data_IF_213730941320
#
_entry.id   IF_213730941320
#
_cell.length_a   1.000
_cell.length_b   1.000
_cell.length_c   1.000
_cell.angle_alpha   90.00
_cell.angle_beta   90.00
_cell.angle_gamma   90.00
#
_symmetry.space_group_name_H-M   'P 1'
#
loop_
_entity.id
_entity.type
_entity.pdbx_description
1 polymer ?
#
# COMPACT_ATOMS: atom_id res chain seq x y z
N UNK A 1 21.07 30.00 12.53
CA UNK A 1 20.67 29.05 12.84
C UNK A 1 19.61 28.64 12.60
N UNK A 2 18.73 28.41 11.86
CA UNK A 2 17.57 27.87 12.30
C UNK A 2 17.08 27.36 13.36
N UNK A 3 16.32 26.98 14.35
CA UNK A 3 15.95 26.39 15.35
C UNK A 3 15.19 25.16 14.44
N UNK A 4 15.41 23.54 14.60
CA UNK A 4 14.89 22.58 14.32
C UNK A 4 13.73 22.46 15.34
N UNK A 5 12.28 22.56 15.24
CA UNK A 5 11.45 22.57 15.56
C UNK A 5 11.42 21.09 15.16
N UNK A 6 11.72 20.34 17.03
CA UNK A 6 11.12 19.26 16.88
C UNK A 6 9.71 18.84 17.24
N UNK A 7 8.84 18.50 16.52
CA UNK A 7 7.37 18.34 16.43
C UNK A 7 7.75 16.54 17.29
N UNK A 8 6.99 16.68 18.11
CA UNK A 8 6.70 15.71 19.09
C UNK A 8 5.43 14.19 18.29
N UNK A 9 4.98 15.11 17.63
CA UNK A 9 3.78 14.59 17.03
C UNK A 9 4.32 13.54 15.64
N UNK A 10 6.08 13.79 15.33
CA UNK A 10 6.18 13.02 14.36
C UNK A 10 6.70 11.95 14.36
N UNK A 11 6.15 11.07 13.78
CA UNK A 11 6.86 9.23 14.12
C UNK A 11 7.63 9.10 12.89
N UNK A 12 7.84 8.99 11.88
CA UNK A 12 8.38 9.35 10.99
C UNK A 12 8.38 10.39 9.87
N UNK A 13 9.42 10.65 8.27
CA UNK A 13 9.28 11.72 7.35
C UNK A 13 9.37 11.51 6.06
N UNK A 14 9.46 11.77 5.03
CA UNK A 14 9.70 11.61 3.74
C UNK A 14 8.80 10.32 2.82
N UNK A 15 7.69 10.90 3.17
CA UNK A 15 6.29 9.65 2.68
C UNK A 15 5.77 10.80 1.57
N UNK A 16 5.32 10.84 0.52
CA UNK A 16 4.69 11.62 -0.25
C UNK A 16 2.78 12.03 0.14
N UNK A 17 1.97 10.72 0.03
CA UNK A 17 0.67 11.01 0.08
C UNK A 17 0.50 9.50 0.56
N UNK A 18 0.59 9.17 1.95
CA UNK A 18 0.22 7.67 2.56
C UNK A 18 -1.02 7.76 2.09
N UNK A 19 -2.01 6.46 2.04
CA UNK A 19 -3.25 5.76 1.97
C UNK A 19 -3.98 4.67 2.50
N UNK A 20 -3.19 3.38 2.71
CA UNK A 20 -3.56 2.33 3.32
C UNK A 20 -2.42 2.32 4.50
N UNK A 21 -2.94 2.06 6.12
CA UNK A 21 -1.93 1.70 7.11
C UNK A 21 -2.58 0.46 7.55
N UNK A 22 -2.30 -0.73 8.29
CA UNK A 22 -2.62 -1.62 8.91
C UNK A 22 -1.75 -2.11 9.81
N UNK A 23 -1.82 -3.04 10.65
CA UNK A 23 -1.07 -3.65 11.90
C UNK A 23 -0.79 -5.14 11.20
N UNK A 24 0.26 -5.36 10.83
CA UNK A 24 0.71 -7.03 10.16
C UNK A 24 0.83 -7.64 12.05
N UNK A 25 -0.81 -8.65 11.73
CA UNK A 25 -0.84 -9.56 12.51
C UNK A 25 -0.02 -10.82 12.92
N UNK A 26 1.25 -10.69 12.42
CA UNK A 26 2.32 -11.79 12.39
C UNK A 26 3.32 -10.82 13.43
N UNK A 27 3.58 -10.01 13.06
CA UNK A 27 5.02 -9.27 13.60
C UNK A 27 4.40 -8.07 14.63
N UNK A 28 3.21 -7.67 14.45
CA UNK A 28 2.75 -6.59 15.10
C UNK A 28 2.87 -5.30 14.40
N UNK A 29 4.26 -5.08 13.63
CA UNK A 29 4.42 -4.26 12.78
C UNK A 29 3.59 -3.19 12.32
N UNK A 30 3.24 -1.71 12.32
CA UNK A 30 2.46 -0.71 11.06
C UNK A 30 3.07 -1.15 10.15
N UNK A 31 2.49 -1.59 9.08
CA UNK A 31 2.56 -1.28 7.53
C UNK A 31 1.93 -0.10 6.99
N UNK A 32 2.53 0.62 6.03
CA UNK A 32 1.92 2.07 5.60
C UNK A 32 2.08 1.71 3.53
N UNK A 33 1.17 2.14 3.07
CA UNK A 33 1.36 2.60 2.04
C UNK A 33 1.08 3.85 1.02
N UNK A 34 1.82 4.19 0.11
CA UNK A 34 1.43 5.78 -0.26
C UNK A 34 1.93 5.85 -1.62
N UNK A 35 0.78 6.41 -2.56
CA UNK A 35 1.32 6.81 -4.17
C UNK A 35 2.52 7.62 -4.08
N UNK A 36 3.01 7.16 -5.18
CA UNK A 36 3.78 7.79 -6.06
C UNK A 36 3.41 9.14 -7.00
N UNK A 37 4.20 9.66 -7.07
CA UNK A 37 3.95 10.61 -8.78
C UNK A 37 3.27 9.69 -10.31
N UNK A 38 4.36 9.65 -11.01
CA UNK A 38 3.89 8.87 -12.29
C UNK A 38 4.73 7.54 -11.83
N UNK A 39 4.15 6.65 -11.17
CA UNK A 39 4.83 5.51 -11.01
C UNK A 39 5.56 5.38 -9.55
N UNK A 40 5.71 4.42 -8.88
CA UNK A 40 6.58 4.46 -7.60
C UNK A 40 5.39 4.55 -6.75
N UNK A 41 4.24 3.63 -6.42
CA UNK A 41 3.48 3.57 -5.42
C UNK A 41 4.84 2.56 -4.47
N UNK A 42 4.45 2.38 -3.35
CA UNK A 42 5.78 1.83 -2.48
C UNK A 42 4.61 1.25 -1.01
N UNK A 43 4.83 0.34 -0.65
CA UNK A 43 4.94 -0.49 0.46
C UNK A 43 5.91 -0.16 1.12
N UNK A 44 5.79 0.48 2.87
CA UNK A 44 6.48 0.97 3.49
C UNK A 44 6.53 -0.02 5.25
N UNK A 45 7.59 -0.69 6.17
CA UNK A 45 7.19 -0.40 7.21
C UNK A 45 7.94 0.69 7.69
N UNK A 46 7.03 1.80 8.65
CA UNK A 46 7.06 2.94 9.08
C UNK A 46 8.12 2.42 10.32
N UNK A 47 9.51 2.74 10.57
CA UNK A 47 10.07 2.82 11.74
C UNK A 47 10.21 4.41 12.61
N UNK A 48 10.46 4.80 14.04
CA UNK A 48 10.40 5.59 14.14
C UNK A 48 11.69 6.40 13.95
N UNK A 49 11.38 8.14 13.82
CA UNK A 49 12.56 8.66 13.60
C UNK A 49 13.54 8.44 12.19
N UNK A 50 12.58 7.37 11.34
CA UNK A 50 13.25 7.04 10.08
C UNK A 50 12.83 8.51 9.19
N UNK A 51 13.25 8.38 8.06
CA UNK A 51 13.04 9.18 6.34
C UNK A 51 12.79 8.32 5.33
N UNK A 52 11.67 8.10 4.98
CA UNK A 52 11.73 7.20 4.32
C UNK A 52 12.20 7.54 2.40
N UNK A 53 12.59 9.18 2.59
CA UNK A 53 13.26 9.93 1.72
C UNK A 53 12.41 10.78 -0.07
N UNK A 54 10.88 10.69 0.20
CA UNK A 54 10.01 11.87 -0.85
C UNK A 54 10.46 13.11 -0.08
N UNK A 55 11.21 13.93 -1.31
CA UNK A 55 11.02 13.77 -2.40
C UNK A 55 12.58 13.62 -2.84
N UNK A 56 13.65 13.19 -2.15
CA UNK A 56 14.77 12.66 -2.74
C UNK A 56 14.86 11.53 -3.16
N UNK A 57 14.41 10.48 -2.60
CA UNK A 57 14.17 9.25 -3.46
C UNK A 57 12.97 8.92 -3.66
N UNK A 58 12.67 8.58 -5.34
CA UNK A 58 11.63 7.96 -5.90
C UNK A 58 12.07 6.98 -6.68
N UNK A 59 10.84 6.06 -6.99
CA UNK A 59 10.93 4.97 -7.79
C UNK A 59 10.18 5.34 -8.82
N UNK A 60 9.41 7.02 -8.78
CA UNK A 60 8.70 7.19 -10.10
C UNK A 60 9.57 8.29 -10.49
N UNK A 61 8.56 8.95 -11.63
CA UNK A 61 9.03 9.89 -12.30
C UNK A 61 8.07 11.29 -11.86
N UNK A 62 8.08 12.66 -12.60
CA UNK A 62 7.54 13.31 -12.29
C UNK A 62 6.04 13.14 -14.11
N UNK A 63 4.85 13.67 -13.78
CA UNK A 63 4.43 13.04 -15.03
C UNK A 63 4.69 14.09 -16.70
N UNK A 64 5.39 14.75 -16.20
CA UNK A 64 5.90 15.19 -17.61
C UNK A 64 6.74 14.29 -18.42
N UNK A 65 6.97 12.74 -17.56
CA UNK A 65 8.22 11.52 -18.22
C UNK A 65 9.55 12.30 -17.46
N UNK A 66 9.90 13.47 -17.09
CA UNK A 66 11.15 13.73 -16.71
C UNK A 66 11.19 13.58 -15.11
N UNK A 67 12.33 13.49 -14.25
CA UNK A 67 13.06 13.39 -12.66
C UNK A 67 11.85 14.37 -12.01
N UNK A 68 11.45 14.19 -10.83
CA UNK A 68 11.10 14.81 -10.20
C UNK A 68 12.18 15.85 -9.67
N UNK A 69 12.32 17.65 -9.74
CA UNK A 69 13.20 18.30 -9.58
C UNK A 69 14.03 17.87 -8.51
N UNK A 70 13.48 17.38 -7.03
CA UNK A 70 14.43 17.42 -5.95
C UNK A 70 15.26 16.06 -6.14
N UNK A 71 14.37 14.83 -6.45
CA UNK A 71 15.04 13.64 -6.33
C UNK A 71 16.15 13.83 -6.92
N UNK A 72 16.92 12.63 -6.59
CA UNK A 72 18.86 12.64 -6.64
C UNK A 72 18.80 11.22 -6.65
N UNK A 73 17.97 10.16 -6.62
CA UNK A 73 18.09 8.82 -7.60
C UNK A 73 16.74 7.83 -7.04
N UNK A 74 16.65 6.55 -6.91
CA UNK A 74 15.62 5.97 -6.36
C UNK A 74 16.13 5.21 -4.95
N UNK A 75 17.56 5.04 -4.77
CA UNK A 75 18.21 5.10 -3.57
C UNK A 75 19.27 6.23 -3.48
N UNK A 76 18.70 6.84 -1.77
CA UNK A 76 19.60 7.72 -1.48
C UNK A 76 20.08 7.48 -0.14
N UNK A 77 21.59 7.65 -0.19
CA UNK A 77 22.08 8.14 1.18
C UNK A 77 21.50 8.23 2.81
N UNK A 78 21.08 8.29 3.93
CA UNK A 78 19.80 8.61 5.13
C UNK A 78 18.19 8.56 4.89
N UNK A 79 18.30 7.63 3.54
CA UNK A 79 16.55 7.32 3.39
C UNK A 79 16.39 6.15 3.70
N UNK A 80 14.88 5.01 4.03
CA UNK A 80 14.72 3.38 4.06
C UNK A 80 14.21 3.35 3.01
N UNK A 81 14.01 2.13 2.50
CA UNK A 81 13.61 1.90 1.39
C UNK A 81 12.61 0.72 1.63
N UNK A 82 11.87 1.26 0.47
CA UNK A 82 10.53 0.36 0.73
C UNK A 82 10.19 -1.22 0.49
N UNK A 83 9.74 -1.83 1.51
CA UNK A 83 9.41 -3.31 0.84
C UNK A 83 9.21 -4.15 -0.07
N UNK A 84 8.44 -2.83 -0.73
CA UNK A 84 7.90 -3.36 -2.35
C UNK A 84 7.56 -1.67 -3.05
N UNK A 85 7.77 -1.78 -4.57
CA UNK A 85 6.97 -0.79 -5.42
C UNK A 85 6.67 -1.36 -6.60
N UNK A 86 5.86 -0.33 -6.98
CA UNK A 86 5.20 -0.36 -8.25
C UNK A 86 5.84 0.69 -9.02
N UNK A 87 6.73 0.60 -10.47
CA UNK A 87 7.19 1.14 -11.01
C UNK A 87 5.93 1.91 -12.21
N UNK A 88 4.54 0.83 -12.66
CA UNK A 88 3.55 1.63 -12.97
C UNK A 88 2.52 1.70 -11.34
N UNK A 89 2.36 2.36 -11.65
CA UNK A 89 1.22 2.96 -10.19
C UNK A 89 -0.05 2.48 -10.25
N UNK A 90 -0.42 1.50 -9.60
CA UNK A 90 -2.02 0.97 -9.64
C UNK A 90 -2.83 1.93 -8.95
N UNK A 91 -2.15 3.05 -8.00
CA UNK A 91 -2.73 4.08 -7.36
C UNK A 91 -3.55 3.18 -6.09
N UNK A 92 -2.60 2.64 -4.56
CA UNK A 92 -3.06 2.11 -3.95
C UNK A 92 -3.95 2.40 -3.07
N UNK A 93 -4.46 2.28 -2.64
CA UNK A 93 -5.65 2.51 -1.35
C UNK A 93 -5.71 2.32 0.07
N UNK A 94 -6.95 0.88 0.40
CA UNK A 94 -7.35 0.30 1.56
C UNK A 94 -6.23 -0.64 1.81
N UNK A 95 -6.46 -1.20 2.88
CA UNK A 95 -5.92 -2.71 2.76
C UNK A 95 -5.74 -3.47 4.17
N UNK A 96 -5.67 -4.66 3.91
CA UNK A 96 -5.99 -5.79 4.94
C UNK A 96 -5.28 -7.05 4.97
N UNK A 97 -4.45 -7.35 6.02
CA UNK A 97 -3.81 -8.61 6.38
C UNK A 97 -5.03 -9.63 6.58
N UNK A 98 -4.61 -11.00 5.89
CA UNK A 98 -5.82 -11.72 6.29
C UNK A 98 -4.99 -12.69 7.16
N UNK A 99 -5.53 -12.58 8.18
CA UNK A 99 -5.44 -14.04 9.25
C UNK A 99 -6.51 -14.83 10.03
N UNK A 100 -7.60 -14.43 9.12
CA UNK A 100 -8.84 -15.54 9.70
C UNK A 100 -8.50 -17.24 8.95
N UNK A 101 -8.74 -17.98 9.67
CA UNK A 101 -9.17 -19.53 9.31
C UNK A 101 -10.32 -19.67 8.54
N UNK A 102 -10.95 -18.60 8.71
CA UNK A 102 -12.27 -19.01 7.63
C UNK A 102 -12.16 -19.58 6.05
N UNK A 103 -10.64 -18.56 5.41
CA UNK A 103 -10.69 -18.89 4.04
C UNK A 103 -9.12 -19.71 4.23
N UNK A 104 -8.85 -20.75 4.43
CA UNK A 104 -7.55 -21.42 4.45
C UNK A 104 -6.43 -20.52 3.13
N UNK A 105 -7.13 -20.61 1.88
CA UNK A 105 -6.11 -20.37 0.59
C UNK A 105 -5.19 -18.88 0.90
N UNK A 106 -6.44 -17.83 1.48
CA UNK A 106 -6.07 -16.45 2.18
C UNK A 106 -5.27 -15.84 3.11
N UNK A 107 -4.31 -17.16 4.18
CA UNK A 107 -3.88 -16.89 5.17
C UNK A 107 -2.63 -16.01 4.73
N UNK A 108 -2.11 -15.74 5.30
CA UNK A 108 -0.57 -15.07 4.78
C UNK A 108 -0.62 -14.10 3.47
N UNK A 109 -1.75 -13.46 3.60
CA UNK A 109 -2.48 -12.49 1.96
C UNK A 109 -2.14 -11.08 3.00
N UNK A 110 -2.20 -10.25 1.96
CA UNK A 110 -2.64 -8.84 2.22
C UNK A 110 -2.77 -8.31 0.75
N UNK A 111 -4.37 -7.93 0.87
CA UNK A 111 -5.29 -7.37 -0.02
C UNK A 111 -5.42 -5.65 -0.22
N UNK A 112 -4.89 -5.40 -1.03
CA UNK A 112 -4.79 -3.98 -1.37
C UNK A 112 -5.67 -3.26 -2.51
N UNK A 113 -6.44 -2.54 -2.45
CA UNK A 113 -7.63 -1.84 -3.46
C UNK A 113 -6.47 -1.19 -4.14
N UNK A 114 -6.99 -0.94 -5.55
CA UNK A 114 -6.44 -0.23 -6.68
C UNK A 114 -7.33 1.04 -6.92
N UNK A 115 -6.98 2.06 -7.37
CA UNK A 115 -7.83 2.96 -7.58
C UNK A 115 -7.71 3.40 -9.26
N UNK A 116 -6.98 3.23 -9.77
CA UNK A 116 -6.07 3.25 -11.39
C UNK A 116 -6.50 2.41 -11.79
N UNK A 117 -6.01 0.73 -11.70
CA UNK A 117 -6.30 -0.13 -12.48
C UNK A 117 -7.51 -0.99 -12.09
N UNK A 118 -8.54 -0.40 -10.78
CA UNK A 118 -9.51 -0.67 -10.72
C UNK A 118 -9.58 -2.02 -10.68
N UNK A 119 -9.01 -2.85 -9.22
CA UNK A 119 -9.04 -3.90 -8.87
C UNK A 119 -8.65 -3.99 -7.34
N UNK A 120 -8.52 -5.52 -6.96
CA UNK A 120 -7.81 -5.74 -5.65
C UNK A 120 -6.30 -6.16 -5.84
N UNK A 121 -5.21 -6.27 -5.68
CA UNK A 121 -3.96 -6.77 -5.83
C UNK A 121 -3.70 -7.65 -4.42
N UNK A 122 -3.90 -9.06 -4.48
CA UNK A 122 -3.47 -10.01 -4.08
C UNK A 122 -2.06 -10.38 -3.41
N UNK A 123 -1.22 -9.94 -2.16
CA UNK A 123 0.03 -10.33 -2.20
C UNK A 123 0.10 -11.56 -0.91
N UNK A 124 1.64 -12.35 -1.46
CA UNK A 124 1.94 -12.87 -0.19
C UNK A 124 3.18 -11.98 0.81
N UNK A 125 2.68 -12.47 1.97
CA UNK A 125 3.47 -11.82 3.00
C UNK A 125 4.22 -12.87 3.60
N UNK A 126 5.49 -12.94 3.80
CA UNK A 126 6.59 -13.98 4.04
C UNK A 126 7.57 -12.85 5.20
N UNK A 127 7.46 -12.69 6.60
CA UNK A 127 7.92 -11.94 7.44
C UNK A 127 7.62 -10.45 7.05
N UNK A 128 8.72 -9.91 6.86
CA UNK A 128 8.93 -8.28 6.27
C UNK A 128 8.87 -7.63 4.68
N UNK A 129 8.76 -9.04 4.18
CA UNK A 129 8.98 -9.03 2.65
C UNK A 129 7.78 -9.44 2.19
N UNK A 130 6.76 -9.02 0.71
CA UNK A 130 5.97 -9.03 0.15
C UNK A 130 6.43 -9.76 -1.33
N UNK A 131 5.25 -10.38 -1.87
CA UNK A 131 5.10 -10.73 -3.42
C UNK A 131 3.84 -10.31 -3.54
N UNK A 132 3.67 -10.21 -4.98
CA UNK A 132 2.52 -9.98 -5.78
C UNK A 132 2.08 -11.11 -6.24
N UNK A 133 0.61 -11.81 -6.23
CA UNK A 133 0.42 -13.48 -6.17
C UNK A 133 -0.12 -12.94 -7.58
N UNK A 134 -1.63 -12.05 -8.04
CA UNK A 134 -2.22 -12.16 -8.45
C UNK A 134 -3.47 -10.56 -8.06
N UNK A 135 -4.38 -10.73 -8.84
CA UNK A 135 -5.46 -9.84 -8.66
C UNK A 135 -6.47 -10.06 -9.13
N UNK A 136 -7.71 -9.76 -7.99
CA UNK A 136 -9.46 -10.19 -8.20
C UNK A 136 -10.07 -9.00 -8.48
N UNK A 137 -11.24 -9.20 -8.98
CA UNK A 137 -12.27 -8.06 -8.96
C UNK A 137 -12.00 -7.07 -10.42
N UNK A 138 -10.95 -7.17 -11.05
CA UNK A 138 -10.86 -6.30 -12.33
C UNK A 138 -11.79 -6.70 -13.48
N UNK A 139 -12.68 -7.25 -13.30
CA UNK A 139 -13.69 -7.73 -14.32
C UNK A 139 -15.17 -6.70 -14.35
N UNK A 140 -15.34 -5.78 -12.73
CA UNK A 140 -15.85 -5.27 -12.52
C UNK A 140 -15.56 -3.65 -12.52
N UNK A 141 -14.61 -3.55 -13.09
CA UNK A 141 -13.97 -2.10 -13.40
C UNK A 141 -14.44 -1.19 -12.69
N UNK A 142 -14.16 -1.32 -11.77
CA UNK A 142 -14.69 0.02 -10.25
C UNK A 142 -13.26 0.11 -9.69
N UNK A 143 -13.25 1.49 -9.51
CA UNK A 143 -11.97 2.01 -8.60
C UNK A 143 -12.64 1.30 -7.01
N UNK A 144 -11.28 0.94 -6.51
CA UNK A 144 -11.20 0.47 -5.36
C UNK A 144 -10.62 1.74 -3.81
N UNK A 145 -11.65 1.83 -3.21
CA UNK A 145 -11.11 2.63 -2.46
C UNK A 145 -10.68 2.16 -0.66
N UNK A 146 -11.38 1.14 -0.32
CA UNK A 146 -10.84 0.48 1.01
C UNK A 146 -11.34 -1.58 0.97
N UNK A 147 -10.22 -1.65 1.35
CA UNK A 147 -10.13 -3.02 1.95
C UNK A 147 -9.98 -3.43 3.10
N UNK A 148 -11.05 -4.43 3.78
CA UNK A 148 -11.34 -5.04 5.09
C UNK A 148 -11.78 -6.47 5.41
N UNK A 149 -10.83 -6.73 6.34
CA UNK A 149 -11.15 -8.33 6.85
C UNK A 149 -12.18 -8.08 8.20
N UNK A 150 -13.64 -8.43 7.82
CA UNK A 150 -14.38 -8.27 8.53
C UNK A 150 -14.32 -9.69 9.86
N UNK A 151 -14.76 -9.36 11.04
CA UNK A 151 -14.30 -10.44 12.39
C UNK A 151 -15.48 -11.88 11.53
N UNK A 152 -16.30 -12.20 10.60
CA UNK A 152 -16.58 -13.28 9.84
C UNK A 152 -15.29 -14.30 8.59
N UNK A 153 -14.40 -13.06 8.99
CA UNK A 153 -13.56 -13.77 7.63
C UNK A 153 -13.90 -13.51 6.43
N UNK A 154 -14.84 -12.41 6.01
CA UNK A 154 -14.72 -12.28 4.67
C UNK A 154 -14.19 -10.99 4.33
N UNK A 155 -13.63 -10.41 2.99
CA UNK A 155 -13.03 -9.31 2.54
C UNK A 155 -14.39 -8.47 2.53
N UNK A 156 -14.18 -7.29 2.99
CA UNK A 156 -15.18 -5.99 2.80
C UNK A 156 -14.22 -4.60 1.58
N UNK A 157 -15.20 -4.69 0.49
CA UNK A 157 -14.06 -3.78 -0.48
C UNK A 157 -15.70 -2.66 -0.57
N UNK A 158 -15.13 -1.66 -0.41
CA UNK A 158 -15.43 -0.05 -1.01
C UNK A 158 -15.02 0.32 -2.19
N UNK A 159 -16.15 0.74 -2.85
CA UNK A 159 -15.39 1.63 -4.19
C UNK A 159 -15.73 2.75 -4.40
N UNK A 160 -14.62 3.53 -5.24
CA UNK A 160 -14.63 4.83 -5.19
C UNK A 160 -15.17 5.58 -6.39
N UNK A 161 -16.42 5.41 -6.31
CA UNK A 161 -17.69 5.62 -7.73
C UNK A 161 -18.73 6.40 -7.36
N UNK A 162 -19.20 7.17 -7.85
CA UNK A 162 -20.20 8.36 -7.31
C UNK A 162 -21.96 7.39 -7.01
N UNK A 163 -21.55 6.17 -7.61
CA UNK A 163 -22.38 5.31 -7.11
C UNK A 163 -21.69 4.22 -6.60
N UNK A 164 -21.27 4.50 -5.58
CA UNK A 164 -20.27 3.52 -4.72
C UNK A 164 -21.20 2.75 -4.28
N UNK A 165 -19.98 1.21 -3.98
CA UNK A 165 -20.78 -0.34 -3.71
C UNK A 165 -19.90 -0.64 -2.66
N UNK A 166 -20.90 -1.25 -1.53
CA UNK A 166 -20.13 -1.88 -0.46
C UNK A 166 -20.26 -3.94 -0.78
N UNK A 167 -18.86 -4.57 -1.09
CA UNK A 167 -18.69 -5.67 -1.83
C UNK A 167 -18.38 -6.71 -0.48
N UNK A 168 -19.04 -8.03 -0.17
CA UNK A 168 -18.82 -8.87 0.26
C UNK A 168 -18.17 -9.94 -0.56
N UNK A 169 -16.85 -10.25 -0.28
CA UNK A 169 -16.11 -11.08 -0.98
C UNK A 169 -15.30 -12.38 -0.15
N UNK A 170 -15.45 -12.92 -1.24
CA UNK A 170 -14.74 -14.82 -0.27
C UNK A 170 -14.26 -15.03 -2.15
N UNK A 171 -12.91 -16.35 -1.24
CA UNK A 171 -12.39 -16.94 -3.00
C UNK A 171 -13.82 -17.86 -3.26
N UNK A 172 -13.58 -17.80 -4.47
CA UNK A 172 -14.24 -19.11 -5.23
C UNK A 172 -14.34 -20.39 -4.64
N UNK A 173 -15.17 -20.78 -4.50
CA UNK A 173 -15.54 -22.50 -3.78
C UNK A 173 -14.37 -22.68 -5.00
N UNK A 174 -13.49 -23.61 -4.08
CA UNK A 174 -12.95 -25.01 -5.09
C UNK A 174 -14.13 -26.50 -5.20
N UNK A 175 -13.91 -26.37 -6.78
CA UNK A 175 -14.77 -27.51 -7.11
C UNK A 175 -14.05 -28.72 -6.89
#
# INVERSE_FOLDING_TARGET
>A
MKEQVVDLAMYNAGIRNPQGLAINPWSGALWLHEHGPRGGDEINIPEKGKNYGWPLATWGVNYSGLKVPEAKGEIVEGTEQPVYYWKDSPAISGMAFYASDVFAPWRHKLFIGALKDKEVIVMRVDGNTVTEEGRILGDRKQRVRDVRVGPDGYLYVLTDESDGQLLKVSPAATR
#
